data_IF_963914342208
#
_entry.id   IF_963914342208
#
_cell.length_a   1.000
_cell.length_b   1.000
_cell.length_c   1.000
_cell.angle_alpha   90.00
_cell.angle_beta   90.00
_cell.angle_gamma   90.00
#
_symmetry.space_group_name_H-M   'P 1'
#
loop_
_entity.id
_entity.type
_entity.pdbx_description
1 polymer ?
#
# COMPACT_ATOMS: atom_id res chain seq x y z
N UNK A 1 -9.28 18.02 -7.33
CA UNK A 1 -8.29 17.53 -6.92
C UNK A 1 -6.64 17.58 -7.32
N UNK A 2 -6.36 16.80 -8.52
CA UNK A 2 -5.05 17.04 -8.80
C UNK A 2 -4.48 18.47 -9.10
N UNK A 3 -5.21 19.04 -9.82
CA UNK A 3 -4.48 19.99 -10.25
C UNK A 3 -4.56 21.45 -8.86
N UNK A 4 -5.49 21.71 -8.50
CA UNK A 4 -5.43 22.39 -7.01
C UNK A 4 -4.40 21.87 -6.26
N UNK A 5 -3.98 20.44 -5.75
CA UNK A 5 -2.53 20.04 -5.02
C UNK A 5 -1.64 20.27 -5.79
N UNK A 6 -1.34 20.20 -7.12
CA UNK A 6 -0.27 21.11 -7.88
C UNK A 6 -0.11 22.56 -7.68
N UNK A 7 -1.15 23.29 -7.95
CA UNK A 7 -0.97 24.48 -7.45
C UNK A 7 -0.97 24.95 -5.65
N UNK A 8 -1.38 24.36 -4.67
CA UNK A 8 -1.02 24.15 -3.41
C UNK A 8 0.42 23.92 -2.96
N UNK A 9 1.33 23.00 -3.63
CA UNK A 9 2.27 22.80 -2.96
C UNK A 9 3.40 22.64 -4.13
N UNK A 10 3.22 22.93 -5.46
CA UNK A 10 4.33 23.19 -6.22
C UNK A 10 4.79 21.92 -6.90
N UNK A 11 4.08 20.68 -6.38
CA UNK A 11 4.83 19.41 -7.13
C UNK A 11 3.83 18.80 -8.41
N UNK A 12 4.78 18.20 -9.48
CA UNK A 12 4.20 17.68 -10.73
C UNK A 12 3.15 16.72 -10.21
N UNK A 13 3.46 15.82 -9.32
CA UNK A 13 2.89 14.53 -8.93
C UNK A 13 2.30 14.58 -7.40
N UNK A 14 1.49 15.23 -7.25
CA UNK A 14 1.47 15.54 -5.39
C UNK A 14 1.40 14.26 -4.69
N UNK A 15 -0.07 13.47 -5.58
CA UNK A 15 -0.22 12.21 -4.43
C UNK A 15 0.60 11.18 -4.58
N UNK A 16 2.04 11.50 -5.04
CA UNK A 16 2.72 10.74 -4.68
C UNK A 16 3.78 10.97 -3.62
N UNK A 17 3.55 12.02 -3.33
CA UNK A 17 4.11 12.69 -1.67
C UNK A 17 3.72 12.05 -0.66
N UNK A 18 4.65 12.13 0.36
CA UNK A 18 4.17 11.52 1.94
C UNK A 18 3.34 12.02 2.84
N UNK A 19 2.69 13.74 2.03
CA UNK A 19 1.61 14.61 2.77
C UNK A 19 0.57 14.48 2.41
N UNK A 20 0.19 13.61 1.18
CA UNK A 20 -0.54 13.32 0.57
C UNK A 20 -1.40 11.60 0.95
N UNK A 21 -2.37 11.52 1.42
CA UNK A 21 -2.85 10.08 2.31
C UNK A 21 -4.48 10.37 1.53
N UNK A 22 -4.19 8.95 1.49
CA UNK A 22 -5.86 8.17 0.84
C UNK A 22 -6.21 6.92 1.55
N UNK A 23 -8.01 7.09 1.80
CA UNK A 23 -8.47 5.59 2.51
C UNK A 23 -9.26 4.84 1.25
N UNK A 24 -8.84 5.38 0.21
CA UNK A 24 -9.38 4.43 -1.37
C UNK A 24 -10.53 5.48 -0.97
N UNK A 25 -11.00 5.98 -0.78
CA UNK A 25 -12.33 7.07 -1.20
C UNK A 25 -11.87 8.45 -1.30
N UNK A 26 -11.56 9.11 -0.55
CA UNK A 26 -11.38 10.53 -0.23
C UNK A 26 -9.75 10.90 -0.23
N UNK A 27 -8.97 11.99 -0.77
CA UNK A 27 -7.56 12.23 -0.72
C UNK A 27 -7.52 13.63 0.66
N UNK A 28 -6.55 13.03 1.33
CA UNK A 28 -6.53 14.12 2.20
C UNK A 28 -4.85 14.57 2.60
N UNK A 29 -4.67 15.92 2.53
CA UNK A 29 -3.24 16.51 3.11
C UNK A 29 -3.25 17.03 4.56
N UNK A 30 -1.75 16.53 5.02
CA UNK A 30 -1.83 17.66 6.21
C UNK A 30 -1.54 18.80 5.31
N UNK A 31 -1.87 19.92 6.24
CA UNK A 31 -1.47 21.03 6.34
C UNK A 31 -1.44 21.70 7.86
N UNK A 32 -0.65 23.02 7.56
CA UNK A 32 -0.46 23.61 9.05
C UNK A 32 -1.99 24.60 9.21
N UNK A 33 -2.37 24.74 10.41
CA UNK A 33 -3.44 25.65 10.23
C UNK A 33 -3.27 27.04 10.84
N UNK A 34 -4.13 28.09 10.95
CA UNK A 34 -3.79 29.32 11.49
C UNK A 34 -3.21 29.65 12.47
N UNK A 35 -2.90 28.68 13.47
CA UNK A 35 -2.05 28.08 14.98
C UNK A 35 -0.93 27.99 14.69
N UNK A 36 -0.78 27.08 13.10
CA UNK A 36 0.59 26.59 13.18
C UNK A 36 0.25 24.75 13.60
N UNK A 37 -0.48 24.26 13.49
CA UNK A 37 -1.11 23.22 14.25
C UNK A 37 -1.26 22.18 12.65
N UNK A 38 -1.10 20.70 12.64
CA UNK A 38 -1.05 19.79 11.56
C UNK A 38 -2.15 19.78 11.72
N UNK A 39 -3.25 20.39 10.85
CA UNK A 39 -4.58 19.87 10.38
C UNK A 39 -4.49 18.86 9.57
N UNK A 40 -5.54 17.88 9.19
CA UNK A 40 -5.75 17.07 7.51
C UNK A 40 -7.29 17.94 7.21
N UNK A 41 -6.65 18.57 5.59
CA UNK A 41 -7.50 18.62 4.67
C UNK A 41 -8.12 17.44 3.39
N UNK A 42 -9.84 17.59 3.43
CA UNK A 42 -9.95 16.76 2.53
C UNK A 42 -10.30 17.56 1.23
N UNK A 43 -9.51 17.09 0.20
CA UNK A 43 -9.07 17.73 -0.80
C UNK A 43 -10.81 17.77 -1.79
N UNK A 44 -10.86 16.55 -1.52
CA UNK A 44 -12.23 16.79 -2.29
C UNK A 44 -13.42 17.84 -2.17
N UNK A 45 -13.70 17.09 -0.86
CA UNK A 45 -14.62 18.10 -0.15
C UNK A 45 -14.48 19.90 0.49
N UNK A 46 -13.37 20.05 0.03
CA UNK A 46 -12.53 21.26 0.80
C UNK A 46 -12.80 21.52 2.14
N UNK A 47 -12.57 20.90 3.24
CA UNK A 47 -13.13 20.90 4.37
C UNK A 47 -11.72 20.04 5.34
N UNK A 48 -11.54 20.72 6.46
CA UNK A 48 -11.02 19.95 7.79
C UNK A 48 -11.57 18.56 8.04
N UNK A 49 -10.93 17.44 8.44
CA UNK A 49 -11.31 16.56 8.78
C UNK A 49 -10.65 16.24 10.29
N UNK A 50 -11.32 15.73 11.17
CA UNK A 50 -10.53 14.95 12.31
C UNK A 50 -9.74 14.17 12.31
N UNK A 51 -8.32 14.82 12.64
CA UNK A 51 -6.72 13.92 12.37
C UNK A 51 -7.46 12.55 12.81
N UNK A 52 -7.33 12.60 14.58
CA UNK A 52 -7.71 11.54 15.33
C UNK A 52 -9.26 10.49 14.91
N UNK A 53 -9.82 10.52 13.52
CA UNK A 53 -11.04 9.96 12.94
C UNK A 53 -10.41 9.67 11.67
N UNK A 54 -9.75 10.06 11.34
CA UNK A 54 -9.45 9.74 9.94
C UNK A 54 -7.86 8.95 9.89
N UNK A 55 -7.04 9.46 10.61
CA UNK A 55 -5.58 8.63 10.49
C UNK A 55 -5.52 7.01 10.15
N UNK A 56 -6.30 6.30 11.52
CA UNK A 56 -6.76 4.83 11.28
C UNK A 56 -7.10 4.13 9.63
N UNK A 57 -7.89 4.98 8.94
CA UNK A 57 -8.63 4.54 7.76
C UNK A 57 -7.56 4.89 6.63
N UNK A 58 -6.93 5.61 6.63
CA UNK A 58 -5.66 5.58 5.84
C UNK A 58 -4.84 4.53 5.43
N UNK A 59 -4.77 4.53 3.80
CA UNK A 59 -3.59 3.37 3.61
C UNK A 59 -2.15 3.64 4.52
N UNK A 60 -1.93 2.57 5.05
CA UNK A 60 -0.31 2.15 5.72
C UNK A 60 0.73 1.31 4.47
N UNK A 61 1.77 1.20 5.09
CA UNK A 61 2.35 0.79 4.44
C UNK A 61 3.23 1.20 2.88
N UNK A 62 2.98 2.48 2.75
CA UNK A 62 3.94 3.29 1.17
C UNK A 62 5.24 3.59 2.15
N UNK A 63 6.17 2.93 1.38
CA UNK A 63 7.66 3.35 1.71
C UNK A 63 7.70 4.39 0.65
N UNK A 64 8.63 5.92 1.27
CA UNK A 64 8.93 6.78 0.42
C UNK A 64 10.52 6.77 0.49
N UNK A 65 10.99 7.45 -0.89
CA UNK A 65 12.52 7.78 -1.01
C UNK A 65 12.00 9.32 -1.09
N UNK A 66 12.83 9.64 0.68
CA UNK A 66 12.38 11.21 1.03
C UNK A 66 10.87 11.87 1.14
N UNK A 67 10.36 13.33 0.73
CA UNK A 67 9.42 13.16 1.28
C UNK A 67 8.67 13.31 -0.55
N UNK A 68 9.21 13.08 -1.46
CA UNK A 68 8.48 13.17 -2.27
C UNK A 68 8.30 12.54 -3.29
N UNK A 69 8.78 10.86 -3.43
CA UNK A 69 8.71 9.87 -3.83
C UNK A 69 8.43 8.33 -3.26
N UNK A 70 6.96 7.99 -3.33
CA UNK A 70 6.59 6.81 -2.99
C UNK A 70 7.55 5.95 -4.08
N UNK A 71 8.15 4.59 -3.48
CA UNK A 71 8.75 3.52 -4.13
C UNK A 71 8.20 2.12 -4.29
N UNK A 72 7.46 2.00 -3.01
CA UNK A 72 7.15 0.32 -2.67
C UNK A 72 6.07 0.61 -1.88
N UNK A 73 4.86 -0.52 -1.74
CA UNK A 73 4.10 -0.32 -0.88
C UNK A 73 3.65 -1.76 -0.21
N UNK A 74 3.50 -1.68 0.89
CA UNK A 74 3.37 -3.10 1.77
C UNK A 74 1.55 -3.06 1.70
N UNK A 75 0.60 -3.53 0.96
CA UNK A 75 -0.61 -3.53 1.12
C UNK A 75 -1.67 -4.03 2.10
N UNK A 76 -0.63 -5.06 3.31
CA UNK A 76 -0.84 -5.64 4.51
C UNK A 76 -0.47 -5.31 5.48
N UNK A 77 -2.01 -5.01 6.64
CA UNK A 77 -1.74 -3.90 7.58
C UNK A 77 -0.89 -4.77 8.90
N UNK A 78 0.40 -3.98 9.21
CA UNK A 78 1.41 -4.72 9.83
C UNK A 78 1.99 -5.69 9.75
N UNK A 79 1.97 -6.22 8.28
CA UNK A 79 2.99 -7.00 7.80
C UNK A 79 3.47 -6.75 6.25
N UNK A 80 4.98 -6.90 6.10
CA UNK A 80 5.77 -6.39 5.09
C UNK A 80 5.90 -7.94 4.63
N UNK A 81 4.92 -8.84 4.58
CA UNK A 81 5.24 -9.95 3.30
C UNK A 81 5.36 -10.10 2.31
N UNK A 82 3.87 -9.22 1.57
CA UNK A 82 3.80 -8.58 0.20
C UNK A 82 4.18 -7.51 0.04
N UNK A 83 4.70 -7.09 -1.13
CA UNK A 83 5.41 -5.92 -1.33
C UNK A 83 4.91 -5.29 -2.83
N UNK A 84 4.47 -4.79 -3.44
CA UNK A 84 4.33 -3.86 -4.51
C UNK A 84 5.49 -2.80 -4.74
N UNK A 85 6.14 -3.06 -5.68
CA UNK A 85 6.98 -2.32 -5.92
C UNK A 85 7.41 -2.46 -7.61
N UNK A 86 7.53 -0.89 -8.19
CA UNK A 86 7.60 -0.78 -9.74
C UNK A 86 8.85 -1.56 -10.31
N UNK A 87 10.01 -1.42 -9.76
CA UNK A 87 10.92 -1.85 -10.14
C UNK A 87 11.37 -3.28 -9.71
N UNK A 88 10.24 -4.27 -9.08
CA UNK A 88 10.24 -5.89 -8.81
C UNK A 88 8.92 -6.16 -10.09
N UNK A 89 9.08 -7.18 -10.68
CA UNK A 89 8.16 -8.43 -11.54
C UNK A 89 7.15 -7.22 -12.10
N UNK A 90 7.63 -5.64 -12.72
CA UNK A 90 6.41 -4.62 -13.08
C UNK A 90 5.91 -3.84 -12.12
N UNK A 91 5.72 -4.17 -10.41
CA UNK A 91 5.34 -3.58 -9.83
C UNK A 91 3.66 -4.71 -9.52
N UNK A 92 3.69 -5.80 -9.84
CA UNK A 92 3.59 -6.64 -9.52
C UNK A 92 3.12 -7.45 -7.95
N UNK A 93 1.79 -7.64 -7.44
CA UNK A 93 2.64 -8.09 -6.23
C UNK A 93 3.49 -9.23 -6.00
N UNK A 94 4.08 -9.40 -4.76
CA UNK A 94 5.02 -10.26 -4.96
C UNK A 94 5.55 -10.70 -3.12
N UNK A 95 5.69 -11.63 -2.92
CA UNK A 95 6.86 -12.03 -1.68
C UNK A 95 8.10 -11.53 -1.70
N UNK A 96 8.02 -10.71 -0.61
CA UNK A 96 9.32 -9.52 -0.07
C UNK A 96 10.54 -10.02 -0.06
N UNK A 97 10.98 -11.22 0.47
CA UNK A 97 12.11 -11.90 0.93
C UNK A 97 12.46 -12.37 -0.79
N UNK A 98 11.39 -13.52 -1.53
CA UNK A 98 12.22 -13.89 -2.55
C UNK A 98 11.55 -13.37 -3.95
N UNK A 99 10.70 -12.75 -3.58
CA UNK A 99 10.39 -11.83 -4.99
C UNK A 99 9.44 -12.85 -5.95
N UNK A 100 8.74 -14.00 -5.66
CA UNK A 100 8.03 -14.41 -6.18
C UNK A 100 6.45 -14.27 -6.51
N UNK A 101 6.28 -13.87 -7.67
CA UNK A 101 4.84 -14.05 -7.97
C UNK A 101 3.82 -14.21 -6.91
N UNK A 102 2.55 -13.56 -5.83
CA UNK A 102 1.72 -14.33 -5.21
C UNK A 102 0.74 -15.24 -5.54
N UNK A 103 0.31 -14.17 -7.40
CA UNK A 103 -0.02 -15.15 -7.89
C UNK A 103 0.27 -16.41 -8.35
N UNK A 104 1.22 -16.74 -8.63
CA UNK A 104 1.93 -17.94 -8.78
C UNK A 104 1.83 -19.15 -7.74
N UNK A 105 2.33 -18.53 -6.37
CA UNK A 105 2.06 -19.45 -5.49
C UNK A 105 0.68 -19.74 -4.49
N UNK A 106 -0.54 -18.86 -5.19
CA UNK A 106 -1.46 -18.94 -5.07
C UNK A 106 -2.54 -20.03 -6.12
N UNK A 107 -2.24 -20.33 -7.43
CA UNK A 107 -2.48 -21.24 -8.06
C UNK A 107 -1.52 -22.41 -7.80
N UNK A 108 -0.52 -22.66 -7.57
CA UNK A 108 0.38 -23.64 -7.06
C UNK A 108 -0.35 -24.22 -5.86
N UNK A 109 -0.91 -23.42 -5.03
CA UNK A 109 -1.60 -23.91 -3.86
C UNK A 109 -2.69 -24.28 -4.35
N UNK A 110 -3.57 -24.58 -5.29
CA UNK A 110 -4.72 -24.64 -5.67
C UNK A 110 -4.28 -25.95 -6.40
N UNK A 111 -3.46 -26.29 -7.08
CA UNK A 111 -2.83 -27.54 -7.61
C UNK A 111 -2.75 -28.40 -6.83
N UNK A 112 -1.91 -27.92 -5.80
CA UNK A 112 -1.45 -28.71 -5.01
C UNK A 112 -2.58 -29.28 -3.67
N UNK A 113 -3.84 -28.83 -4.44
CA UNK A 113 -4.93 -29.72 -3.16
C UNK A 113 -4.74 -28.75 -1.42
N UNK A 114 -4.51 -27.27 -1.90
CA UNK A 114 -4.60 -26.56 -1.02
C UNK A 114 -3.65 -26.56 0.35
N UNK A 115 -2.08 -26.84 0.06
CA UNK A 115 -1.22 -27.56 1.12
C UNK A 115 -0.49 -26.89 0.64
N UNK A 116 -0.53 -25.72 1.87
CA UNK A 116 0.40 -24.69 2.11
C UNK A 116 2.02 -25.39 2.05
N UNK A 117 2.18 -26.19 3.13
CA UNK A 117 3.41 -27.30 3.26
C UNK A 117 4.05 -27.59 2.15
N UNK A 118 3.20 -28.11 1.36
CA UNK A 118 3.61 -28.79 0.10
C UNK A 118 4.43 -27.51 -1.05
N UNK A 119 2.87 -26.60 -1.28
CA UNK A 119 4.09 -25.42 -2.09
C UNK A 119 4.84 -24.73 -1.39
N UNK A 120 5.56 -24.92 0.63
CA UNK A 120 6.77 -24.28 0.95
C UNK A 120 7.93 -25.06 0.15
N UNK A 121 7.58 -26.83 0.08
CA UNK A 121 8.57 -27.41 0.07
C UNK A 121 9.01 -27.46 -1.26
N UNK A 122 7.81 -27.65 -2.26
CA UNK A 122 8.57 -26.83 -4.19
C UNK A 122 9.13 -25.66 -4.19
N UNK A 123 8.73 -24.70 -3.48
CA UNK A 123 9.61 -23.44 -3.70
C UNK A 123 10.43 -22.69 -2.94
N UNK A 124 11.13 -23.73 -2.42
CA UNK A 124 11.88 -23.86 -0.99
C UNK A 124 11.48 -22.32 -0.36
N UNK A 125 10.52 -21.95 0.35
CA UNK A 125 10.37 -21.00 1.18
C UNK A 125 9.33 -21.02 2.47
N UNK A 126 9.61 -20.47 3.51
CA UNK A 126 8.58 -20.98 4.61
C UNK A 126 7.26 -20.88 4.29
N UNK A 127 6.74 -21.94 5.00
CA UNK A 127 5.19 -21.85 5.43
C UNK A 127 4.09 -20.93 4.88
N UNK A 128 4.72 -20.01 5.95
CA UNK A 128 4.14 -18.49 6.55
C UNK A 128 4.00 -17.70 5.35
N UNK A 129 5.20 -17.43 3.92
CA UNK A 129 5.36 -17.10 3.09
C UNK A 129 4.37 -17.61 2.22
N UNK A 130 3.78 -18.63 2.10
CA UNK A 130 2.61 -19.12 1.54
C UNK A 130 1.61 -18.92 1.87
N UNK A 131 1.45 -18.51 2.97
CA UNK A 131 0.23 -18.32 3.42
C UNK A 131 -0.40 -17.03 3.62
N UNK A 132 1.01 -15.99 3.43
CA UNK A 132 0.58 -14.78 3.46
C UNK A 132 0.33 -14.25 1.85
N UNK A 133 0.84 -15.03 1.05
CA UNK A 133 0.16 -14.90 -0.67
C UNK A 133 -0.61 -15.59 -1.20
N UNK A 134 -1.22 -16.62 -0.04
CA UNK A 134 -2.12 -17.13 -0.43
C UNK A 134 -3.76 -15.94 0.19
N UNK A 135 -3.56 -15.49 1.59
CA UNK A 135 -4.44 -14.83 2.05
C UNK A 135 -4.77 -13.55 1.25
N UNK A 136 -3.57 -13.23 0.67
CA UNK A 136 -3.08 -11.77 -0.13
C UNK A 136 -4.29 -11.68 -1.69
N UNK A 137 -4.23 -13.13 -1.81
CA UNK A 137 -4.96 -13.24 -3.18
C UNK A 137 -6.54 -13.38 -2.73
N UNK A 138 -6.37 -14.03 -1.62
CA UNK A 138 -8.39 -14.36 -1.50
C UNK A 138 -8.68 -12.79 -1.25
N UNK A 139 -7.84 -11.90 -1.08
CA UNK A 139 -8.52 -10.49 -0.41
C UNK A 139 -8.82 -9.84 -1.74
N UNK A 140 -8.41 -10.05 -2.37
CA UNK A 140 -8.37 -9.14 -3.39
C UNK A 140 -9.26 -9.73 -4.64
N UNK A 141 -9.85 -10.97 -4.25
CA UNK A 141 -10.89 -11.64 -5.17
C UNK A 141 -12.16 -11.15 -4.71
N UNK A 142 -12.24 -10.66 -3.25
CA UNK A 142 -13.61 -10.78 -2.61
C UNK A 142 -13.68 -9.12 -3.06
#
# INVERSE_FOLDING_TARGET
ASLQAREMFGQRYPFTCRRFQTDGRDIFATVLDETGDEALLDLVKRQYAFKQVITPSLYEGIDYAGEESAKRWYPVKRSKAVVLDPARNFGKPVLTITGIDTAAIYHSYLAEGQSAKRVALLYEIPPAAVEAAVNFEHRIAA
#
